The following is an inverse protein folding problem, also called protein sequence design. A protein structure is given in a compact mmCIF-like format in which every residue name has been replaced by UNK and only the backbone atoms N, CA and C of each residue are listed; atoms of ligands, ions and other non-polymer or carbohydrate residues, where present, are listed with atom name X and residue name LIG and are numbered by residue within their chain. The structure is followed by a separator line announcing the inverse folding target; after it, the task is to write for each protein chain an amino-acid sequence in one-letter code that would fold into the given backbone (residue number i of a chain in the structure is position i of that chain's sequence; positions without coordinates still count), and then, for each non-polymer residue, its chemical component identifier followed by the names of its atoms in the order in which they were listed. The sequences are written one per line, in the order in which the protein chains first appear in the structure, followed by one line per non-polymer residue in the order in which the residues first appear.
data_IF_048869023554
#
_entry.id   IF_048869023554
#
_cell.length_a   1.000
_cell.length_b   1.000
_cell.length_c   1.000
_cell.angle_alpha   90.00
_cell.angle_beta   90.00
_cell.angle_gamma   90.00
#
_symmetry.space_group_name_H-M   'P 1'
#
loop_
_entity.id
_entity.type
_entity.pdbx_description
1 polymer ?
#
# COMPACT_ATOMS: atom_id res chain seq x y z
N UNK A 1 15.96 7.65 1.82
CA UNK A 1 15.02 6.24 2.37
C UNK A 1 13.87 6.98 1.86
N UNK A 2 12.99 6.11 0.79
CA UNK A 2 12.35 6.45 -0.79
C UNK A 2 11.13 7.07 -0.38
N UNK A 3 11.45 8.27 -0.82
CA UNK A 3 10.36 9.47 -1.11
C UNK A 3 9.58 9.05 -1.93
N UNK A 4 9.65 8.65 -2.79
CA UNK A 4 8.93 7.94 -3.81
C UNK A 4 7.39 7.18 -2.79
N UNK A 5 8.26 5.91 -2.01
CA UNK A 5 7.33 4.79 -1.73
C UNK A 5 6.44 5.97 -1.19
N UNK A 6 6.65 7.05 -0.11
CA UNK A 6 5.86 7.55 0.76
C UNK A 6 5.07 8.73 -0.11
N UNK A 7 5.31 8.76 -0.93
CA UNK A 7 4.32 9.32 -2.67
C UNK A 7 3.29 8.34 -3.04
N UNK A 8 3.82 7.40 -2.86
CA UNK A 8 2.92 6.64 -3.54
C UNK A 8 1.57 5.91 -2.73
N UNK A 9 2.24 5.68 -1.62
CA UNK A 9 1.37 5.07 0.01
C UNK A 9 0.71 6.51 0.32
N UNK A 10 1.15 8.13 0.04
CA UNK A 10 0.08 9.10 0.08
C UNK A 10 -0.97 9.08 -0.90
N UNK A 11 -0.37 8.52 -2.07
CA UNK A 11 -1.95 8.79 -3.53
C UNK A 11 -2.40 7.50 -3.35
N UNK A 12 -2.26 6.45 -2.74
CA UNK A 12 -3.39 4.96 -2.31
C UNK A 12 -4.24 5.79 -1.34
N UNK A 13 -3.66 6.53 -0.68
CA UNK A 13 -4.90 6.56 0.66
C UNK A 13 -5.87 8.25 0.47
N UNK A 14 -5.56 8.97 -0.68
CA UNK A 14 -5.91 9.79 -1.27
C UNK A 14 -7.16 9.71 -2.09
N UNK A 15 -6.77 8.34 -2.97
CA UNK A 15 -7.84 7.55 -3.45
C UNK A 15 -9.03 7.05 -3.14
N UNK A 16 -8.29 6.28 -1.58
CA UNK A 16 -9.38 5.38 -1.06
C UNK A 16 -10.26 6.44 0.13
N UNK A 17 -9.65 7.48 0.23
CA UNK A 17 -10.99 8.79 0.40
C UNK A 17 -11.75 9.35 -0.52
N UNK A 18 -11.44 9.41 -1.81
CA UNK A 18 -11.99 9.91 -2.86
C UNK A 18 -13.01 9.22 -3.46
N UNK A 19 -12.96 7.61 -3.34
CA UNK A 19 -13.61 6.70 -4.39
C UNK A 19 -14.66 6.13 -3.63
N UNK A 20 -15.55 5.87 -3.83
CA UNK A 20 -17.02 4.60 -2.99
C UNK A 20 -16.10 3.26 -2.94
N UNK A 21 -15.07 3.34 -2.46
CA UNK A 21 -14.76 1.39 -2.34
C UNK A 21 -15.09 0.58 -1.62
N UNK A 22 -14.91 -0.46 -1.38
CA UNK A 22 -15.89 -1.29 -0.19
C UNK A 22 -15.28 -0.65 1.02
N UNK A 23 -15.93 -0.74 2.26
CA UNK A 23 -15.50 0.33 3.40
C UNK A 23 -14.73 -1.00 3.96
N UNK A 24 -14.65 -2.33 3.94
CA UNK A 24 -14.00 -3.50 4.22
C UNK A 24 -12.54 -3.47 3.82
N UNK A 25 -12.46 -3.31 2.74
CA UNK A 25 -11.24 -3.65 1.82
C UNK A 25 -10.41 -2.15 1.70
N UNK A 26 -10.95 -1.19 1.83
CA UNK A 26 -10.86 0.01 1.94
C UNK A 26 -9.79 0.34 3.25
N UNK A 27 -10.58 -0.11 4.60
CA UNK A 27 -10.16 -0.01 5.79
C UNK A 27 -9.05 -0.82 6.44
N UNK A 28 -8.75 -1.88 5.42
CA UNK A 28 -8.22 -2.87 5.50
C UNK A 28 -6.28 -2.57 4.42
N UNK A 29 -6.77 -1.66 3.41
CA UNK A 29 -5.90 -0.77 2.94
C UNK A 29 -5.12 0.13 3.53
N UNK A 30 -5.76 1.16 4.24
CA UNK A 30 -5.82 2.47 5.02
C UNK A 30 -4.73 1.97 6.04
N UNK A 31 -5.16 0.21 6.98
CA UNK A 31 -3.98 0.44 8.20
C UNK A 31 -2.73 -0.72 7.69
N UNK A 32 -3.08 -1.18 6.40
CA UNK A 32 -1.35 -1.43 5.93
C UNK A 32 -0.44 -0.38 5.47
N UNK A 33 -1.38 0.81 4.97
CA UNK A 33 -0.61 2.56 4.11
C UNK A 33 -0.12 3.06 5.32
N UNK A 34 -1.50 2.60 6.62
CA UNK A 34 -0.45 3.60 7.93
C UNK A 34 0.57 3.14 8.26
N UNK A 35 0.44 1.17 8.92
CA UNK A 35 1.52 0.93 9.11
C UNK A 35 2.86 0.79 8.54
N UNK A 36 2.92 0.56 7.16
CA UNK A 36 3.98 1.15 6.19
C UNK A 36 4.17 2.31 6.22
N UNK A 37 3.57 3.78 6.42
CA UNK A 37 4.25 4.43 7.21
C UNK A 37 4.56 4.70 8.49
N UNK A 38 4.26 4.18 8.91
CA UNK A 38 4.71 4.35 10.81
C UNK A 38 6.18 3.57 10.65
N UNK A 39 6.20 2.37 9.79
CA UNK A 39 7.62 1.35 9.90
C UNK A 39 8.70 2.67 8.74
N UNK A 40 8.11 3.07 7.87
CA UNK A 40 9.27 3.80 7.15
C UNK A 40 10.02 4.85 8.34
N UNK A 41 8.93 5.89 8.94
CA UNK A 41 8.79 7.07 9.50
C UNK A 41 10.14 6.69 10.61
N UNK A 42 9.73 5.32 11.29
CA UNK A 42 11.08 4.70 12.56
C UNK A 42 11.97 4.10 12.40
N UNK A 43 12.29 4.15 10.90
CA UNK A 43 13.37 3.63 10.16
C UNK A 43 14.58 3.24 10.85
N UNK A 44 14.33 1.95 12.32
CA UNK A 44 15.45 1.26 12.62
C UNK A 44 14.80 -0.53 12.89
N UNK A 45 13.57 -0.81 11.98
CA UNK A 45 13.35 -2.17 12.00
C UNK A 45 13.34 -2.51 10.55
N UNK A 46 13.68 -3.71 10.17
CA UNK A 46 12.84 -4.44 8.81
C UNK A 46 11.68 -4.63 8.59
N UNK A 47 11.03 -4.13 8.05
CA UNK A 47 9.62 -4.17 7.68
C UNK A 47 9.59 -5.26 7.55
N UNK A 48 8.53 -6.37 7.73
CA UNK A 48 7.98 -7.78 7.61
C UNK A 48 7.46 -7.72 6.00
N UNK A 49 8.38 -7.43 5.10
CA UNK A 49 7.40 -7.02 4.01
C UNK A 49 6.93 -8.09 3.14
N UNK A 50 6.76 -9.39 4.26
CA UNK A 50 5.95 -10.49 3.23
C UNK A 50 4.62 -10.65 3.86
N UNK A 51 3.91 -9.74 5.15
CA UNK A 51 3.30 -9.75 5.70
C UNK A 51 2.55 -8.86 4.86
N UNK A 52 2.86 -7.55 4.28
CA UNK A 52 2.20 -6.75 4.01
C UNK A 52 1.88 -6.71 2.66
N UNK A 53 2.95 -8.13 1.90
CA UNK A 53 2.80 -7.80 0.34
C UNK A 53 1.96 -9.23 -0.04
N UNK A 54 1.52 -10.04 0.64
CA UNK A 54 0.23 -10.74 0.78
C UNK A 54 -1.06 -9.60 1.00
N UNK A 55 -0.90 -9.15 1.93
CA UNK A 55 -2.53 -8.14 2.14
C UNK A 55 -2.76 -6.70 0.93
N UNK A 56 -1.05 -6.91 0.32
CA UNK A 56 -1.44 -5.63 -0.90
C UNK A 56 -1.92 -6.36 -1.65
N UNK A 57 -1.15 -7.01 -2.23
CA UNK A 57 -1.28 -8.27 -3.60
C UNK A 57 -2.77 -8.61 -3.71
N UNK A 58 -3.47 -9.45 -1.90
CA UNK A 58 -5.07 -9.79 -2.66
C UNK A 58 -6.34 -8.41 -2.28
N UNK A 59 -5.70 -7.14 -2.17
CA UNK A 59 -6.10 -6.18 -2.56
C UNK A 59 -6.47 -5.67 -4.11
N UNK A 60 -5.40 -5.98 -4.55
CA UNK A 60 -3.98 -5.32 -5.69
C UNK A 60 -5.29 -6.40 -6.96
N UNK A 61 -5.85 -7.86 -6.49
CA UNK A 61 -6.86 -8.21 -6.85
C UNK A 61 -8.08 -7.88 -6.56
N UNK A 62 -8.67 -7.90 -5.51
CA UNK A 62 -9.86 -7.21 -5.14
C UNK A 62 -10.44 -5.78 -6.10
N UNK A 63 -9.25 -4.75 -5.85
CA UNK A 63 -9.61 -3.33 -6.53
C UNK A 63 -9.03 -3.43 -7.66
N UNK A 64 -9.00 -5.09 -8.81
CA UNK A 64 -8.43 -4.99 -9.82
C UNK A 64 -9.59 -4.89 -10.97
N UNK A 65 -10.79 -5.32 -10.31
CA UNK A 65 -11.97 -5.39 -11.27
C UNK A 65 -13.35 -4.24 -11.39
N UNK A 66 -13.41 -3.25 -10.09
CA UNK A 66 -13.65 -1.91 -9.52
C UNK A 66 -13.19 -0.98 -9.50
N UNK A 67 -11.96 -0.91 -9.30
CA UNK A 67 -11.19 -0.01 -9.35
C UNK A 67 -9.49 -0.34 -9.94
N UNK A 68 -9.06 -0.34 -11.28
CA UNK A 68 -8.10 -0.74 -11.57
C UNK A 68 -6.62 0.39 -11.52
N UNK A 69 -7.16 1.26 -11.05
CA UNK A 69 -6.23 2.70 -10.70
C UNK A 69 -5.59 2.11 -9.25
N UNK A 70 -6.66 2.02 -8.37
CA UNK A 70 -6.01 1.41 -7.17
C UNK A 70 -5.47 0.50 -7.29
N UNK A 71 -5.62 -0.65 -7.81
CA UNK A 71 -4.82 -1.62 -8.15
C UNK A 71 -3.53 -1.75 -8.71
N UNK A 72 -3.62 -0.61 -9.34
CA UNK A 72 -2.09 -0.20 -10.24
C UNK A 72 -1.17 0.35 -9.20
N UNK A 73 -1.99 1.02 -8.33
CA UNK A 73 -0.64 1.93 -6.87
C UNK A 73 -0.06 0.71 -6.19
N UNK A 74 -0.94 0.03 -5.58
CA UNK A 74 -0.56 -0.98 -4.88
C UNK A 74 0.71 -2.03 -5.30
N UNK A 75 0.37 -2.24 -6.79
CA UNK A 75 1.52 -2.62 -7.08
C UNK A 75 2.88 -2.31 -7.41
N UNK A 76 2.52 -0.86 -7.65
CA UNK A 76 4.01 -0.06 -7.42
C UNK A 76 4.60 -0.08 -6.20
N UNK A 77 3.66 0.55 -5.39
CA UNK A 77 3.96 0.31 -3.84
C UNK A 77 4.69 -0.93 -3.33
N UNK A 78 4.11 -2.08 -3.79
CA UNK A 78 4.91 -4.04 -3.54
C UNK A 78 6.38 -3.72 -4.42
N UNK A 79 6.04 -3.45 -5.36
CA UNK A 79 7.57 -3.36 -6.16
C UNK A 79 8.98 -2.46 -5.51
N UNK A 80 8.19 -1.28 -4.94
CA UNK A 80 8.99 -0.09 -4.76
C UNK A 80 9.40 -1.03 -3.10
N UNK A 81 8.75 -1.82 -2.56
CA UNK A 81 8.85 -2.38 -1.09
C UNK A 81 9.94 -3.64 -1.23
N UNK A 82 9.65 -4.40 -2.33
CA UNK A 82 10.74 -5.27 -2.53
C UNK A 82 11.58 -5.00 -3.16
N UNK A 83 12.49 -4.08 -4.14
CA UNK A 83 13.26 -2.95 -4.75
C UNK A 83 14.25 -2.30 -3.13
N UNK A 84 13.34 -2.00 -1.61
CA UNK A 84 14.37 -1.58 -0.86
C UNK A 84 14.94 -2.27 0.07
N UNK A 85 14.40 -3.76 0.06
CA UNK A 85 14.90 -4.72 0.33
C UNK A 85 15.67 -5.98 0.02
N UNK A 86 16.95 -4.90 -0.94
CA UNK A 86 18.06 -5.66 -1.39
C UNK A 86 19.30 -4.43 -0.37
#
# INVERSE_FOLDING_TARGET
MSEELQLRIQTLHDMLEGQPVDECTAATLRQVTNDLQIALAQAEGTIPEEAYNEELEKAAIEFAEDHPAIAQVIRQIMNTLGNIGI
#
